data_IF_761916193345
#
_entry.id   IF_761916193345
#
_cell.length_a   1.000
_cell.length_b   1.000
_cell.length_c   1.000
_cell.angle_alpha   90.00
_cell.angle_beta   90.00
_cell.angle_gamma   90.00
#
_symmetry.space_group_name_H-M   'P 1'
#
loop_
_entity.id
_entity.type
_entity.pdbx_description
1 polymer ?
#
# COMPACT_ATOMS: atom_id res chain seq x y z
N UNK A 1 33.90 -15.18 45.35
CA UNK A 1 33.46 -13.79 45.18
C UNK A 1 33.37 -13.85 43.66
N UNK A 2 32.51 -14.78 43.43
CA UNK A 2 31.65 -14.93 41.79
C UNK A 2 30.73 -14.51 41.58
N UNK A 3 29.90 -14.74 42.55
CA UNK A 3 28.49 -14.56 42.02
C UNK A 3 27.73 -13.07 41.91
N UNK A 4 28.90 -11.87 42.52
CA UNK A 4 28.57 -10.74 42.30
C UNK A 4 29.02 -10.18 41.03
N UNK A 5 29.72 -10.75 40.02
CA UNK A 5 30.15 -10.69 38.84
C UNK A 5 29.12 -11.39 37.74
N UNK A 6 28.81 -12.59 37.75
CA UNK A 6 27.55 -12.58 37.68
C UNK A 6 26.47 -11.82 37.31
N UNK A 7 25.76 -11.52 38.67
CA UNK A 7 24.88 -9.79 38.45
C UNK A 7 24.74 -8.98 37.91
N UNK A 8 26.71 -8.75 38.03
CA UNK A 8 26.65 -7.54 37.12
C UNK A 8 26.72 -7.64 35.90
N UNK A 9 27.22 -8.59 35.61
CA UNK A 9 27.12 -9.18 33.75
C UNK A 9 25.80 -9.20 32.90
N UNK A 10 24.74 -9.89 33.48
CA UNK A 10 23.36 -9.51 33.97
C UNK A 10 22.94 -7.98 33.87
N UNK A 11 23.33 -7.20 34.45
CA UNK A 11 23.14 -5.94 34.38
C UNK A 11 23.74 -5.61 32.95
N UNK A 12 24.55 -5.94 32.89
CA UNK A 12 25.66 -5.23 31.54
C UNK A 12 24.69 -5.64 30.02
N UNK A 13 24.58 -7.02 30.27
CA UNK A 13 23.83 -7.46 29.04
C UNK A 13 22.23 -7.08 29.45
N UNK A 14 21.86 -6.16 30.69
CA UNK A 14 20.81 -5.50 30.46
C UNK A 14 20.58 -4.42 29.90
N UNK A 15 22.02 -3.96 29.74
CA UNK A 15 22.12 -2.55 28.69
C UNK A 15 21.80 -3.02 27.46
N UNK A 16 22.11 -4.12 27.14
CA UNK A 16 21.70 -4.89 25.75
C UNK A 16 20.38 -4.82 25.52
N UNK A 17 19.45 -4.59 26.05
CA UNK A 17 17.74 -3.92 26.01
C UNK A 17 18.21 -3.05 24.59
N UNK A 18 18.91 -2.76 24.50
CA UNK A 18 19.45 -1.57 23.19
C UNK A 18 19.59 -2.55 22.06
N UNK A 19 19.95 -3.60 22.28
CA UNK A 19 20.00 -5.02 20.94
C UNK A 19 18.67 -5.64 21.13
N UNK A 20 17.67 -5.74 21.76
CA UNK A 20 16.27 -5.82 22.11
C UNK A 20 15.44 -4.58 21.59
N UNK A 21 15.76 -3.83 20.88
CA UNK A 21 15.01 -2.90 20.36
C UNK A 21 15.26 -3.65 19.15
N UNK A 22 14.98 -4.44 18.54
CA UNK A 22 14.63 -5.24 17.42
C UNK A 22 13.69 -4.07 17.07
N UNK A 23 13.83 -3.13 16.10
CA UNK A 23 13.31 -2.01 15.57
C UNK A 23 11.78 -2.43 15.53
N UNK A 24 10.49 -1.99 16.13
CA UNK A 24 9.18 -2.78 16.37
C UNK A 24 8.94 -2.84 14.18
N UNK A 25 8.97 -4.34 13.72
CA UNK A 25 9.17 -4.53 12.66
C UNK A 25 8.05 -3.43 11.89
N UNK A 26 8.21 -2.29 11.60
CA UNK A 26 7.78 -1.44 10.67
C UNK A 26 7.48 -2.02 9.36
N UNK A 27 7.79 -3.12 9.12
CA UNK A 27 7.70 -3.77 8.13
C UNK A 27 6.61 -4.30 6.90
N UNK A 28 5.75 -4.25 7.66
CA UNK A 28 4.42 -4.79 7.94
C UNK A 28 3.45 -3.68 7.75
N UNK A 29 3.34 -2.82 8.14
CA UNK A 29 2.66 -1.91 8.07
C UNK A 29 2.46 -1.25 6.59
N UNK A 30 3.73 -1.20 5.77
CA UNK A 30 4.22 -0.09 4.43
C UNK A 30 3.20 -1.53 3.54
N UNK A 31 3.49 -2.38 3.56
CA UNK A 31 2.71 -3.45 2.69
C UNK A 31 1.26 -3.52 2.77
N UNK A 32 0.35 -3.47 3.80
CA UNK A 32 -0.74 -3.31 4.52
C UNK A 32 -1.10 -2.01 3.80
N UNK A 33 -0.80 -0.77 3.89
CA UNK A 33 -0.87 0.61 3.74
C UNK A 33 -0.85 0.66 1.53
N UNK A 34 0.21 -0.21 1.09
CA UNK A 34 0.32 -0.34 -0.28
C UNK A 34 -1.04 -1.04 -0.92
N UNK A 35 -1.64 -2.12 -0.41
CA UNK A 35 -2.65 -2.97 -0.47
C UNK A 35 -3.85 -2.54 -0.62
N UNK A 36 -3.61 -1.24 0.40
CA UNK A 36 -5.44 -0.29 0.86
C UNK A 36 -4.97 0.61 -0.52
N UNK A 37 -4.27 1.18 -0.69
CA UNK A 37 -4.25 2.32 -1.33
C UNK A 37 -4.70 1.45 -3.04
N UNK A 38 -3.93 0.58 -3.15
CA UNK A 38 -4.06 -0.83 -4.45
C UNK A 38 -5.54 -0.86 -4.47
N UNK A 39 -6.62 -1.22 -3.46
CA UNK A 39 -7.68 -1.62 -3.48
C UNK A 39 -8.74 -0.36 -3.46
N UNK A 40 -8.69 0.47 -3.05
CA UNK A 40 -9.22 2.18 -3.05
C UNK A 40 -9.13 2.65 -4.53
N UNK A 41 -7.77 2.05 -5.21
CA UNK A 41 -7.60 2.61 -6.71
C UNK A 41 -8.57 1.98 -7.43
N UNK A 42 -8.75 0.70 -7.26
CA UNK A 42 -9.48 -0.33 -7.97
C UNK A 42 -10.68 -0.42 -7.74
N UNK A 43 -11.72 0.06 -6.65
CA UNK A 43 -12.80 0.19 -6.16
C UNK A 43 -13.14 1.80 -6.73
N UNK A 44 -11.96 3.15 -7.17
CA UNK A 44 -12.46 4.22 -7.91
C UNK A 44 -12.27 3.85 -8.91
N UNK A 45 -11.78 2.92 -9.67
CA UNK A 45 -11.46 2.76 -11.76
C UNK A 45 -13.06 2.22 -11.99
N UNK A 46 -13.50 1.18 -10.96
CA UNK A 46 -14.73 0.62 -11.22
C UNK A 46 -16.02 1.98 -11.33
N UNK A 47 -15.85 2.19 -10.18
CA UNK A 47 -16.83 3.77 -10.34
C UNK A 47 -16.57 4.26 -11.22
N UNK A 48 -15.55 4.63 -11.72
CA UNK A 48 -15.11 5.97 -12.67
C UNK A 48 -15.54 5.41 -14.23
N UNK A 49 -14.91 3.99 -13.82
CA UNK A 49 -15.63 3.54 -15.37
C UNK A 49 -16.82 3.19 -15.54
N UNK A 50 -17.64 3.08 -14.79
CA UNK A 50 -19.07 2.91 -15.18
C UNK A 50 -19.44 4.32 -15.35
N UNK A 51 -19.03 5.11 -14.71
CA UNK A 51 -19.69 6.63 -15.34
C UNK A 51 -19.14 6.92 -16.62
N UNK A 52 -17.87 6.81 -16.84
CA UNK A 52 -16.97 6.98 -18.50
C UNK A 52 -17.98 6.10 -19.14
N UNK A 53 -17.96 4.98 -18.78
CA UNK A 53 -18.85 4.22 -19.93
C UNK A 53 -20.62 4.36 -20.30
N UNK A 54 -21.15 5.12 -19.26
CA UNK A 54 -22.23 5.88 -19.59
C UNK A 54 -22.18 7.28 -20.21
N UNK A 55 -21.24 8.15 -20.27
CA UNK A 55 -21.04 9.27 -20.63
C UNK A 55 -20.21 9.04 -22.07
N UNK A 56 -19.67 7.76 -22.46
CA UNK A 56 -19.05 7.17 -23.94
C UNK A 56 -20.00 6.81 -24.64
N UNK A 57 -21.62 6.32 -24.15
CA UNK A 57 -22.62 6.26 -24.59
C UNK A 57 -23.49 7.41 -25.19
N UNK A 58 -23.73 8.25 -24.24
CA UNK A 58 -24.59 9.59 -24.17
C UNK A 58 -23.70 10.35 -25.16
N UNK A 59 -22.56 10.59 -25.58
CA UNK A 59 -21.76 11.19 -26.43
C UNK A 59 -21.79 10.45 -27.81
N UNK A 60 -22.08 9.23 -27.98
CA UNK A 60 -22.49 8.81 -28.94
C UNK A 60 -20.57 7.99 -29.69
N UNK A 61 -19.58 8.35 -28.62
CA UNK A 61 -18.60 7.44 -28.85
C UNK A 61 -18.09 5.63 -29.28
N UNK A 62 -19.74 5.48 -28.42
CA UNK A 62 -19.50 3.60 -28.39
C UNK A 62 -21.23 3.22 -28.73
N UNK A 63 -21.22 2.51 -30.28
CA UNK A 63 -22.29 2.26 -30.58
C UNK A 63 -23.15 1.26 -29.96
N UNK A 64 -22.59 0.75 -28.73
CA UNK A 64 -23.29 -0.40 -28.41
C UNK A 64 -23.46 -0.32 -26.73
N UNK A 65 -24.37 -0.53 -26.00
CA UNK A 65 -24.33 -0.34 -24.75
C UNK A 65 -23.94 -1.75 -24.29
N UNK A 66 -22.94 -1.74 -23.55
CA UNK A 66 -22.06 -2.64 -22.94
C UNK A 66 -21.19 -3.24 -23.61
N UNK A 67 -20.15 -2.54 -24.08
CA UNK A 67 -18.79 -2.63 -24.74
C UNK A 67 -17.83 -2.63 -23.43
N UNK A 68 -17.52 -3.51 -23.11
CA UNK A 68 -16.28 -4.03 -21.93
C UNK A 68 -15.16 -2.95 -21.55
N UNK A 69 -14.69 -2.62 -23.18
CA UNK A 69 -13.86 -1.51 -23.42
C UNK A 69 -13.49 -0.37 -22.24
N UNK A 70 -14.53 0.54 -22.47
CA UNK A 70 -14.15 1.98 -21.68
C UNK A 70 -14.01 1.70 -19.98
N UNK A 71 -15.16 0.40 -19.56
CA UNK A 71 -14.70 -0.12 -18.10
C UNK A 71 -13.21 -0.88 -18.18
N UNK A 72 -12.74 -1.66 -18.81
CA UNK A 72 -11.39 -2.35 -18.82
C UNK A 72 -10.34 -1.68 -18.87
N UNK A 73 -10.13 -0.35 -19.72
CA UNK A 73 -9.55 0.54 -19.45
C UNK A 73 -9.40 1.50 -18.43
N UNK A 74 -10.66 2.31 -17.82
CA UNK A 74 -10.87 2.78 -17.07
C UNK A 74 -9.81 2.13 -15.48
N UNK A 75 -10.32 0.71 -15.39
CA UNK A 75 -10.12 -0.09 -14.59
C UNK A 75 -8.17 -0.16 -14.30
N UNK A 76 -7.72 -0.57 -15.63
CA UNK A 76 -6.20 -0.52 -16.08
C UNK A 76 -5.52 0.45 -15.58
N UNK A 77 -5.87 1.40 -16.01
CA UNK A 77 -5.22 2.77 -15.79
C UNK A 77 -5.74 3.26 -14.25
N UNK A 78 -6.48 2.87 -13.75
CA UNK A 78 -7.34 3.71 -11.93
C UNK A 78 -5.85 2.83 -11.31
N UNK A 79 -5.86 1.18 -11.82
CA UNK A 79 -4.77 0.44 -10.98
C UNK A 79 -3.13 1.11 -11.51
N UNK A 80 -2.86 1.38 -12.47
CA UNK A 80 -1.47 1.92 -12.74
C UNK A 80 -1.39 3.24 -12.18
N UNK A 81 -1.76 4.18 -11.74
CA UNK A 81 -1.78 5.35 -11.46
C UNK A 81 -1.56 4.92 -9.68
N UNK A 82 -2.82 3.98 -9.26
CA UNK A 82 -2.73 3.70 -7.60
C UNK A 82 -1.06 2.65 -7.66
N UNK A 83 -0.47 1.90 -8.41
CA UNK A 83 0.52 1.60 -8.15
C UNK A 83 1.38 2.56 -8.07
N UNK A 84 1.68 3.88 -8.82
CA UNK A 84 2.74 4.93 -9.34
C UNK A 84 2.43 5.87 -7.86
N UNK A 85 0.69 5.76 -7.18
CA UNK A 85 0.90 6.76 -6.18
C UNK A 85 1.53 6.07 -4.43
N UNK A 86 1.21 4.62 -4.87
CA UNK A 86 1.79 4.12 -3.76
C UNK A 86 3.40 3.83 -3.85
N UNK A 87 3.83 3.55 -5.01
CA UNK A 87 5.60 3.77 -5.02
C UNK A 87 6.06 4.93 -4.65
N UNK A 88 5.64 6.27 -5.03
CA UNK A 88 5.88 7.82 -4.13
C UNK A 88 4.98 8.13 -2.92
N UNK A 89 4.38 7.19 -2.31
CA UNK A 89 4.09 7.31 -1.09
C UNK A 89 5.20 5.99 -0.10
N UNK A 90 5.36 5.31 -0.45
CA UNK A 90 6.39 4.38 -0.35
C UNK A 90 7.81 5.03 -0.17
N UNK A 91 7.97 5.94 -1.17
CA UNK A 91 9.16 6.32 -0.85
C UNK A 91 9.44 7.55 0.25
N UNK A 92 8.29 8.11 0.14
CA UNK A 92 8.08 9.21 1.88
C UNK A 92 8.18 8.88 3.22
N UNK A 93 7.97 7.45 2.57
CA UNK A 93 7.58 6.60 4.31
C UNK A 93 9.15 5.85 4.55
N UNK A 94 9.81 5.77 3.78
CA UNK A 94 11.10 5.02 3.94
C UNK A 94 12.14 6.58 4.30
N UNK A 95 12.63 8.06 3.92
CA UNK A 95 12.79 9.06 4.48
C UNK A 95 12.82 9.63 4.85
#
# INVERSE_FOLDING_TARGET
>A
HTRHKERVLLIEKGADAKLFQAEPRKKNYFFAVVIGIVFICLALGIVLGAIFASIAYDYGWVRHDGNPLPYFTSVFLMIGVGFLVSYYAGKKLNN
#
